data_IF_797501866038
#
_entry.id   IF_797501866038
#
_cell.length_a   1.000
_cell.length_b   1.000
_cell.length_c   1.000
_cell.angle_alpha   90.00
_cell.angle_beta   90.00
_cell.angle_gamma   90.00
#
_symmetry.space_group_name_H-M   'P 1'
#
loop_
_entity.id
_entity.type
_entity.pdbx_description
1 polymer ?
#
# COMPACT_ATOMS: atom_id res chain seq x y z
N UNK A 1 -0.16 0.10 28.67
CA UNK A 1 -0.87 -0.25 29.51
C UNK A 1 -1.30 0.48 31.49
N UNK A 2 -0.11 0.34 32.35
CA UNK A 2 -0.73 0.95 33.36
C UNK A 2 -1.12 2.12 33.47
N UNK A 3 -0.30 3.51 32.41
CA UNK A 3 -1.03 4.73 32.51
C UNK A 3 -2.90 5.00 32.01
N UNK A 4 -2.86 3.86 31.01
CA UNK A 4 -4.23 4.20 30.36
C UNK A 4 -5.32 3.48 31.34
N UNK A 5 -4.67 2.31 32.31
CA UNK A 5 -5.92 1.89 33.47
C UNK A 5 -6.41 3.04 34.32
N UNK A 6 -4.81 3.27 34.35
CA UNK A 6 -4.91 4.56 35.70
C UNK A 6 -6.05 5.88 35.38
N UNK A 7 -5.89 6.19 34.04
CA UNK A 7 -6.44 7.67 33.88
C UNK A 7 -8.16 7.39 33.53
N UNK A 8 -8.32 6.10 32.78
CA UNK A 8 -9.57 5.70 32.35
C UNK A 8 -10.68 5.21 33.76
N UNK A 9 -9.48 4.47 33.95
CA UNK A 9 -10.65 2.89 34.81
C UNK A 9 -10.51 3.69 36.38
N UNK A 10 -9.55 4.56 36.79
CA UNK A 10 -9.71 5.29 38.35
C UNK A 10 -9.64 7.00 38.39
N UNK A 11 -9.26 7.98 37.33
CA UNK A 11 -9.48 8.89 37.50
C UNK A 11 -10.93 9.23 36.64
N UNK A 12 -11.25 8.22 35.67
CA UNK A 12 -12.58 8.62 34.79
C UNK A 12 -12.17 9.62 34.03
N UNK A 13 -11.26 9.80 32.93
CA UNK A 13 -10.75 10.61 32.02
C UNK A 13 -10.04 9.89 30.85
N UNK A 14 -10.73 10.03 29.63
CA UNK A 14 -10.09 9.66 28.37
C UNK A 14 -9.05 10.29 27.34
N UNK A 15 -8.47 11.45 28.61
CA UNK A 15 -7.26 12.02 27.84
C UNK A 15 -6.00 11.61 28.38
N UNK A 16 -5.94 10.48 27.37
CA UNK A 16 -5.03 9.61 27.43
C UNK A 16 -4.20 9.34 25.69
N UNK A 17 -3.58 9.68 25.48
CA UNK A 17 -3.11 9.25 23.94
C UNK A 17 -1.28 9.36 24.03
N UNK A 18 -0.95 8.84 22.77
CA UNK A 18 0.22 8.69 22.62
C UNK A 18 1.00 9.49 21.04
N UNK A 19 2.27 8.97 21.24
CA UNK A 19 3.01 9.60 19.84
C UNK A 19 2.62 9.04 18.72
N UNK A 20 2.45 7.90 18.45
CA UNK A 20 1.43 6.63 17.35
C UNK A 20 0.37 7.60 16.72
N UNK A 21 -0.30 8.62 17.72
CA UNK A 21 -1.25 9.65 16.56
C UNK A 21 -0.61 10.32 15.63
N UNK A 22 0.85 10.60 15.73
CA UNK A 22 1.20 11.11 14.75
C UNK A 22 2.14 10.22 13.43
N UNK A 23 1.82 9.29 14.17
CA UNK A 23 2.58 7.97 13.25
C UNK A 23 1.41 7.28 12.22
N UNK A 24 0.98 6.49 13.47
CA UNK A 24 0.19 5.36 12.83
C UNK A 24 -1.37 5.36 12.44
N UNK A 25 -1.68 6.28 13.23
CA UNK A 25 -3.38 6.62 13.30
C UNK A 25 -3.91 6.63 12.35
N UNK A 26 -3.14 6.83 11.11
CA UNK A 26 -3.96 6.84 9.11
C UNK A 26 -3.84 5.60 8.89
N UNK A 27 -3.27 4.30 9.28
CA UNK A 27 -2.99 2.99 9.22
C UNK A 27 -3.55 2.31 10.00
N UNK A 28 -4.24 2.55 11.10
CA UNK A 28 -5.43 2.42 12.28
C UNK A 28 -6.57 2.27 11.72
N UNK A 29 -6.55 3.70 11.12
CA UNK A 29 -8.03 4.07 10.39
C UNK A 29 -8.39 3.45 9.14
N UNK A 30 -7.54 3.25 8.28
CA UNK A 30 -7.78 2.29 7.21
C UNK A 30 -7.74 1.44 7.35
N UNK A 31 -7.36 0.32 8.01
CA UNK A 31 -7.07 -1.15 8.60
C UNK A 31 -8.61 -1.41 8.78
N UNK A 32 -8.65 -0.84 9.81
CA UNK A 32 -10.21 -0.84 10.69
C UNK A 32 -11.30 -0.56 9.86
N UNK A 33 -11.33 0.65 9.01
CA UNK A 33 -12.66 0.95 8.13
C UNK A 33 -12.62 -0.31 6.98
N UNK A 34 -11.24 -0.64 6.49
CA UNK A 34 -11.54 -1.87 5.26
C UNK A 34 -11.46 -3.11 5.63
N UNK A 35 -10.91 -3.40 6.90
CA UNK A 35 -11.15 -5.02 6.81
C UNK A 35 -11.37 -5.32 8.54
N UNK A 36 -12.16 -4.05 8.96
CA UNK A 36 -12.82 -4.34 10.70
C UNK A 36 -11.94 -4.19 12.15
N UNK A 37 -10.27 -4.49 11.70
CA UNK A 37 -9.81 -4.64 12.61
C UNK A 37 -8.92 -4.00 12.30
N UNK A 38 -7.53 -3.76 13.16
CA UNK A 38 -6.34 -2.64 13.48
C UNK A 38 -5.26 -3.72 13.22
N UNK A 39 -4.45 -3.88 12.66
CA UNK A 39 -2.96 -5.05 12.21
C UNK A 39 -3.43 -5.57 11.45
N UNK A 40 -1.49 -5.12 10.33
CA UNK A 40 -1.44 -5.87 9.25
C UNK A 40 -2.06 -7.49 8.90
N UNK A 41 -2.64 -7.46 7.79
CA UNK A 41 -2.42 -9.31 7.64
C UNK A 41 -1.64 -10.00 7.09
N UNK A 42 -0.24 -9.62 7.16
CA UNK A 42 0.51 -9.94 6.82
C UNK A 42 1.82 -9.82 7.73
N UNK A 43 3.09 -10.51 7.67
CA UNK A 43 4.10 -10.88 8.42
C UNK A 43 5.49 -10.50 7.36
N UNK A 44 6.62 -10.48 8.22
CA UNK A 44 8.09 -10.23 7.66
C UNK A 44 8.36 -11.36 6.96
N UNK A 45 7.74 -12.94 6.94
CA UNK A 45 8.20 -13.93 6.05
C UNK A 45 7.76 -13.89 4.79
N UNK A 46 6.33 -12.48 4.28
CA UNK A 46 5.88 -12.91 3.05
C UNK A 46 6.63 -11.67 2.41
N UNK A 47 7.70 -11.31 3.04
CA UNK A 47 8.97 -10.66 2.19
C UNK A 47 9.98 -11.74 1.73
N UNK A 48 9.85 -12.97 1.76
CA UNK A 48 10.40 -14.10 1.02
C UNK A 48 9.72 -14.77 -0.03
N UNK A 49 8.45 -14.22 0.37
CA UNK A 49 7.59 -15.08 -0.83
C UNK A 49 6.90 -14.35 -1.93
N UNK A 50 6.76 -12.98 -1.95
CA UNK A 50 6.43 -12.07 -2.59
C UNK A 50 7.15 -12.10 -3.83
N UNK A 51 6.60 -11.80 -5.61
CA UNK A 51 7.02 -11.51 -6.58
C UNK A 51 7.17 -10.42 -6.69
N UNK A 52 6.33 -9.68 -5.99
CA UNK A 52 5.76 -7.87 -6.20
C UNK A 52 6.40 -7.35 -5.04
N UNK A 53 7.44 -6.64 -4.48
CA UNK A 53 7.09 -5.78 -3.31
C UNK A 53 6.99 -4.33 -3.69
N UNK A 54 5.65 -3.79 -3.63
CA UNK A 54 5.08 -2.13 -3.88
C UNK A 54 5.25 -1.20 -2.91
N UNK A 55 6.74 -1.19 -2.64
CA UNK A 55 6.90 0.37 -1.55
C UNK A 55 6.31 1.32 -2.21
N UNK A 56 5.67 2.25 -1.39
CA UNK A 56 4.84 3.52 -1.38
C UNK A 56 4.97 4.36 -0.18
N UNK A 57 5.47 5.76 0.19
CA UNK A 57 6.02 6.37 0.66
C UNK A 57 6.41 6.11 1.58
N UNK A 58 7.77 5.11 1.31
CA UNK A 58 8.55 4.54 2.39
C UNK A 58 9.92 4.53 2.00
N UNK A 59 11.02 5.23 2.91
CA UNK A 59 12.72 4.88 2.91
C UNK A 59 12.69 4.06 3.76
N UNK A 60 12.78 2.32 2.92
CA UNK A 60 12.92 1.47 4.09
C UNK A 60 14.58 1.27 3.76
N UNK A 61 14.95 1.49 3.25
CA UNK A 61 16.57 1.63 3.61
C UNK A 61 17.39 2.67 4.88
N UNK A 62 16.67 3.52 5.11
CA UNK A 62 17.15 4.14 5.74
C UNK A 62 15.90 4.21 7.12
N UNK A 63 15.09 3.99 7.07
CA UNK A 63 13.78 3.79 8.29
C UNK A 63 14.04 2.22 8.50
N UNK A 64 13.75 0.98 7.82
CA UNK A 64 13.78 0.07 8.23
C UNK A 64 14.53 -1.09 7.26
N UNK A 65 16.34 -1.07 7.68
CA UNK A 65 17.45 -1.33 6.94
C UNK A 65 17.65 -2.75 7.47
N UNK A 66 17.01 -3.59 7.86
CA UNK A 66 17.01 -4.81 8.30
C UNK A 66 16.27 -5.29 7.07
N UNK A 67 14.62 -4.84 7.19
CA UNK A 67 13.74 -4.89 5.75
C UNK A 67 14.34 -5.04 4.83
N UNK A 68 15.17 -3.68 4.41
CA UNK A 68 15.57 -3.65 3.18
C UNK A 68 16.40 -4.62 2.69
N UNK A 69 17.39 -4.57 4.09
CA UNK A 69 18.50 -5.60 3.71
C UNK A 69 18.35 -7.10 3.18
N UNK A 70 16.93 -7.78 3.98
CA UNK A 70 16.46 -8.74 4.06
C UNK A 70 15.90 -8.76 2.08
N UNK A 71 15.15 -7.92 1.72
CA UNK A 71 14.71 -7.76 0.40
C UNK A 71 15.76 -7.44 -0.60
N UNK A 72 16.73 -6.78 -0.13
CA UNK A 72 17.75 -7.25 -1.40
C UNK A 72 18.34 -8.41 -1.52
N UNK A 73 18.52 -8.92 -0.43
CA UNK A 73 18.97 -9.99 -0.15
C UNK A 73 18.18 -11.45 -1.25
N UNK A 74 17.05 -10.79 -0.80
CA UNK A 74 16.31 -11.77 -1.80
C UNK A 74 16.44 -11.92 -3.32
N UNK A 75 16.23 -10.24 -3.83
CA UNK A 75 16.57 -9.95 -5.09
C UNK A 75 18.23 -10.31 -5.32
N UNK A 76 18.49 -9.79 -5.02
CA UNK A 76 20.35 -11.13 -5.12
C UNK A 76 20.32 -12.25 -5.66
N UNK A 77 19.62 -12.86 -4.74
CA UNK A 77 19.68 -14.92 -4.74
C UNK A 77 18.68 -15.22 -6.13
N UNK A 78 17.38 -14.06 -6.45
CA UNK A 78 16.34 -14.26 -7.61
C UNK A 78 15.73 -12.90 -8.25
N UNK A 79 17.00 -12.92 -9.03
CA UNK A 79 16.54 -11.38 -9.55
C UNK A 79 15.25 -11.22 -10.40
N UNK A 80 14.71 -12.44 -10.63
CA UNK A 80 13.72 -12.43 -11.77
C UNK A 80 12.58 -12.80 -11.16
N UNK A 81 12.14 -13.08 -10.27
CA UNK A 81 10.99 -14.05 -9.08
C UNK A 81 11.34 -12.61 -8.38
N UNK A 82 11.50 -11.40 -8.46
CA UNK A 82 10.98 -10.61 -7.46
C UNK A 82 11.28 -9.07 -8.32
N UNK A 83 10.12 -8.42 -8.82
CA UNK A 83 9.77 -7.00 -9.09
C UNK A 83 9.80 -6.23 -7.52
N UNK A 84 11.02 -5.26 -7.58
CA UNK A 84 10.62 -3.82 -6.88
C UNK A 84 10.02 -2.59 -7.31
N UNK A 85 8.68 -1.98 -6.25
CA UNK A 85 8.19 -1.05 -7.16
C UNK A 85 8.67 0.18 -6.43
N UNK A 86 8.68 1.53 -6.53
CA UNK A 86 8.75 2.61 -5.43
C UNK A 86 8.46 3.49 -5.96
N UNK A 87 7.38 3.75 -5.19
CA UNK A 87 6.21 4.62 -5.23
C UNK A 87 6.64 6.16 -4.09
N UNK A 88 7.60 6.70 -4.24
CA UNK A 88 8.47 8.08 -3.96
C UNK A 88 8.66 9.36 -4.44
N UNK A 89 8.34 10.35 -4.25
CA UNK A 89 8.99 11.66 -4.89
C UNK A 89 10.07 11.77 -4.91
N UNK A 90 11.08 11.52 -4.20
CA UNK A 90 12.35 11.38 -3.75
C UNK A 90 13.20 10.01 -4.18
N UNK A 91 14.04 10.38 -5.12
CA UNK A 91 15.00 9.25 -5.20
C UNK A 91 16.02 9.16 -4.28
N UNK A 92 15.28 8.09 -3.27
CA UNK A 92 16.56 7.61 -1.88
C UNK A 92 16.90 6.19 -2.17
N UNK A 93 17.72 6.01 -1.39
CA UNK A 93 18.71 4.94 -1.44
C UNK A 93 17.47 3.25 -1.65
N UNK A 94 16.38 3.19 -1.26
CA UNK A 94 15.15 2.45 -1.70
C UNK A 94 14.87 2.44 -2.98
N UNK A 95 14.87 3.89 -3.56
CA UNK A 95 14.25 4.37 -5.18
C UNK A 95 15.30 3.30 -6.34
N UNK A 96 16.88 3.55 -6.07
CA UNK A 96 18.27 2.99 -6.52
C UNK A 96 18.28 1.86 -7.12
N UNK A 97 17.44 0.91 -5.75
CA UNK A 97 17.68 -0.54 -6.46
C UNK A 97 16.03 -0.84 -6.97
N UNK A 98 15.03 0.22 -6.99
CA UNK A 98 13.34 -0.36 -7.92
C UNK A 98 14.03 -0.59 -9.08
N UNK A 99 13.13 -2.18 -9.78
CA UNK A 99 13.11 -1.93 -11.16
C UNK A 99 12.25 -1.05 -11.43
N UNK A 100 11.38 -0.31 -10.80
CA UNK A 100 10.11 1.02 -11.53
C UNK A 100 10.37 2.02 -9.86
N UNK A 101 10.85 2.71 -10.50
CA UNK A 101 10.45 3.88 -9.77
C UNK A 101 9.70 5.47 -10.04
N UNK A 102 8.75 5.29 -9.50
CA UNK A 102 7.48 6.36 -9.41
C UNK A 102 7.91 7.93 -9.04
N UNK A 103 8.32 8.65 -8.99
CA UNK A 103 8.35 10.06 -8.85
C UNK A 103 7.32 10.78 -8.80
N UNK A 104 6.29 10.19 -8.07
CA UNK A 104 5.00 11.14 -8.64
C UNK A 104 5.15 12.53 -7.96
N UNK A 105 4.49 13.53 -8.05
CA UNK A 105 4.00 14.06 -7.77
C UNK A 105 3.54 14.37 -6.22
N UNK A 106 3.94 15.26 -5.08
CA UNK A 106 3.35 15.16 -3.68
C UNK A 106 1.93 15.06 -3.58
N UNK A 107 1.41 14.17 -2.68
CA UNK A 107 -0.25 14.40 -3.08
C UNK A 107 -1.43 13.76 -3.64
N UNK A 108 -0.18 12.86 -4.70
CA UNK A 108 -1.15 12.35 -5.79
C UNK A 108 -1.26 10.81 -5.92
N UNK A 109 -0.42 10.07 -4.75
CA UNK A 109 -0.53 8.80 -4.56
C UNK A 109 -1.75 8.41 -4.22
N UNK A 110 -3.36 8.74 -4.19
CA UNK A 110 -4.51 8.31 -4.27
C UNK A 110 -5.16 8.30 -5.77
N UNK A 111 -5.04 9.23 -6.32
CA UNK A 111 -4.80 9.20 -7.90
C UNK A 111 -4.26 8.07 -8.39
N UNK A 112 -2.61 7.73 -8.27
CA UNK A 112 -2.11 6.85 -8.40
C UNK A 112 -2.57 5.86 -8.44
N UNK A 113 -2.89 5.13 -7.50
CA UNK A 113 -3.83 4.06 -6.68
C UNK A 113 -4.83 3.74 -7.50
N UNK A 114 -6.17 4.60 -7.75
CA UNK A 114 -7.33 4.53 -8.80
C UNK A 114 -7.09 4.65 -10.13
N UNK A 115 -6.30 5.13 -10.80
CA UNK A 115 -5.38 4.73 -12.16
C UNK A 115 -4.90 3.64 -12.28
N UNK A 116 -3.99 3.19 -11.21
CA UNK A 116 -3.68 1.81 -11.52
C UNK A 116 -4.94 0.83 -10.85
N UNK A 117 -5.75 0.42 -9.99
CA UNK A 117 -6.91 0.05 -9.84
C UNK A 117 -7.86 0.24 -11.35
N UNK A 118 -8.09 1.16 -11.79
CA UNK A 118 -9.21 1.21 -13.20
C UNK A 118 -8.40 0.52 -14.25
N UNK A 119 -6.78 0.39 -14.67
CA UNK A 119 -6.19 -0.34 -15.71
C UNK A 119 -6.21 -1.69 -15.62
N UNK A 120 -6.07 -2.33 -14.01
CA UNK A 120 -6.95 -3.55 -13.46
C UNK A 120 -7.79 -4.33 -13.95
N UNK A 121 -9.01 -3.03 -13.58
CA UNK A 121 -10.44 -3.63 -14.53
C UNK A 121 -10.27 -3.80 -16.10
N UNK A 122 -9.52 -3.03 -16.45
CA UNK A 122 -9.69 -2.29 -18.23
C UNK A 122 -9.07 -4.20 -18.93
N UNK A 123 -7.77 -4.47 -18.05
CA UNK A 123 -7.03 -5.78 -18.12
C UNK A 123 -8.02 -6.43 -17.91
N UNK A 124 -9.00 -6.97 -17.28
CA UNK A 124 -9.47 -8.06 -16.74
C UNK A 124 -8.61 -8.72 -15.22
N UNK A 125 -7.85 -7.82 -14.84
CA UNK A 125 -6.91 -8.34 -13.57
C UNK A 125 -7.30 -8.62 -12.76
N UNK A 126 -8.83 -7.75 -11.94
CA UNK A 126 -9.41 -8.05 -10.98
C UNK A 126 -9.91 -9.59 -10.57
N UNK A 127 -9.82 -9.98 -9.32
CA UNK A 127 -10.67 -11.07 -8.72
C UNK A 127 -11.94 -11.27 -8.73
N UNK A 128 -12.96 -11.33 -9.37
CA UNK A 128 -14.39 -11.62 -9.52
C UNK A 128 -14.89 -12.39 -8.59
N UNK A 129 -14.53 -13.96 -7.93
CA UNK A 129 -15.13 -14.70 -7.39
C UNK A 129 -14.68 -14.26 -5.77
N UNK A 130 -13.32 -13.96 -5.24
CA UNK A 130 -12.55 -12.67 -3.94
C UNK A 130 -13.71 -11.57 -3.78
N UNK A 131 -13.93 -10.73 -4.93
CA UNK A 131 -14.81 -10.01 -4.91
C UNK A 131 -16.14 -10.31 -4.29
N UNK A 132 -16.72 -10.98 -4.59
CA UNK A 132 -17.92 -11.51 -4.50
C UNK A 132 -18.11 -12.25 -3.54
N UNK A 133 -17.41 -12.90 -2.79
CA UNK A 133 -17.17 -13.76 -1.69
C UNK A 133 -16.92 -13.05 -0.18
N UNK A 134 -15.78 -11.78 -0.79
CA UNK A 134 -14.99 -11.30 0.52
C UNK A 134 -15.35 -9.90 0.58
N UNK A 135 -15.94 -9.34 -0.40
CA UNK A 135 -16.05 -7.70 -0.45
C UNK A 135 -16.89 -7.27 -0.33
N UNK A 136 -17.08 -6.00 -0.24
CA UNK A 136 -18.87 -4.96 -0.54
C UNK A 136 -18.10 -3.51 -1.30
N UNK A 137 -19.02 -3.38 -1.65
CA UNK A 137 -19.05 -1.43 -2.41
C UNK A 137 -18.21 -1.70 -3.80
N UNK A 138 -18.16 -2.94 -4.21
CA UNK A 138 -17.23 -2.92 -5.36
C UNK A 138 -18.18 -1.84 -6.68
N UNK A 139 -19.02 -2.14 -6.55
CA UNK A 139 -20.39 -1.01 -8.18
C UNK A 139 -19.94 0.60 -7.71
N UNK A 140 -19.67 0.66 -5.94
CA UNK A 140 -19.31 1.86 -6.35
C UNK A 140 -18.11 2.35 -6.20
N UNK A 141 -17.06 1.31 -5.79
CA UNK A 141 -15.72 1.53 -5.99
C UNK A 141 -15.18 1.96 -7.57
N UNK A 142 -16.10 1.35 -8.40
CA UNK A 142 -15.96 0.88 -9.87
C UNK A 142 -16.24 2.76 -10.53
N UNK A 143 -17.33 3.28 -9.99
CA UNK A 143 -17.80 4.75 -10.41
C UNK A 143 -16.87 5.68 -10.10
N UNK A 144 -16.02 5.17 -8.97
CA UNK A 144 -15.35 6.23 -8.32
C UNK A 144 -13.82 6.97 -9.17
N UNK A 145 -13.36 5.12 -9.45
CA UNK A 145 -12.40 5.15 -10.29
C UNK A 145 -12.15 5.34 -11.60
N UNK A 146 -13.43 5.51 -12.05
CA UNK A 146 -14.04 5.70 -13.78
C UNK A 146 -13.63 6.80 -14.02
N UNK A 147 -13.24 7.73 -13.17
CA UNK A 147 -12.81 9.46 -13.23
C UNK A 147 -11.08 9.19 -13.70
N UNK A 148 -10.51 8.28 -13.10
CA UNK A 148 -8.85 7.99 -13.44
C UNK A 148 -8.72 7.54 -14.49
N UNK A 149 -8.66 8.05 -15.75
CA UNK A 149 -7.92 7.21 -16.60
C UNK A 149 -6.20 7.05 -16.67
N UNK A 150 -6.15 6.83 -17.41
CA UNK A 150 -4.25 6.68 -17.97
C UNK A 150 -3.89 7.54 -18.02
N UNK A 151 -4.09 8.89 -18.53
CA UNK A 151 -3.98 9.82 -19.08
C UNK A 151 -3.65 10.94 -18.56
N UNK A 152 -5.03 11.19 -17.22
CA UNK A 152 -5.61 12.05 -16.25
C UNK A 152 -4.67 11.40 -14.76
N UNK A 153 -4.23 10.67 -14.85
CA UNK A 153 -3.43 10.14 -13.71
C UNK A 153 -2.30 10.03 -13.68
N UNK A 154 -1.48 9.84 -15.21
CA UNK A 154 0.06 9.95 -14.95
C UNK A 154 0.30 11.57 -15.25
N UNK A 155 -0.41 12.52 -15.39
CA UNK A 155 -0.52 13.66 -15.78
C UNK A 155 -0.83 14.35 -14.51
N UNK A 156 -1.60 14.07 -13.34
CA UNK A 156 -2.14 14.72 -12.09
C UNK A 156 -0.39 13.96 -11.48
N UNK A 157 0.11 12.92 -11.41
CA UNK A 157 1.04 12.28 -10.57
C UNK A 157 2.26 12.78 -11.31
N UNK A 158 2.57 13.51 -12.63
CA UNK A 158 3.72 14.00 -12.89
C UNK A 158 4.62 12.68 -13.33
N UNK A 159 4.14 11.55 -13.82
CA UNK A 159 4.76 10.45 -14.10
C UNK A 159 4.38 10.32 -16.31
N UNK A 160 4.87 9.50 -16.53
CA UNK A 160 4.53 9.05 -17.91
C UNK A 160 3.16 8.08 -17.70
N UNK A 161 2.62 7.79 -19.05
CA UNK A 161 1.30 6.73 -19.26
C UNK A 161 1.97 5.23 -19.09
N UNK A 162 3.14 5.00 -19.82
CA UNK A 162 3.94 3.80 -19.71
C UNK A 162 4.06 3.34 -18.30
N UNK A 163 5.19 4.30 -17.37
CA UNK A 163 5.10 3.79 -16.09
C UNK A 163 4.10 3.25 -15.64
N UNK A 164 2.57 4.17 -15.17
CA UNK A 164 1.36 4.16 -14.57
C UNK A 164 0.84 2.47 -15.39
N UNK A 165 0.89 1.94 -17.23
CA UNK A 165 0.28 1.01 -17.19
C UNK A 165 1.03 -0.42 -16.95
N UNK A 166 2.60 -0.04 -17.03
CA UNK A 166 4.15 -0.89 -16.39
C UNK A 166 3.40 -1.45 -14.70
N UNK A 167 3.07 -0.22 -13.71
CA UNK A 167 2.21 -1.11 -12.94
C UNK A 167 1.46 -1.51 -12.41
N UNK A 168 0.45 -1.53 -13.49
CA UNK A 168 -1.26 -1.41 -14.09
C UNK A 168 -0.99 -2.92 -13.91
N UNK A 169 0.37 -3.25 -14.98
CA UNK A 169 0.25 -4.64 -15.67
C UNK A 169 0.81 -5.72 -14.21
N UNK A 170 1.55 -5.11 -13.56
CA UNK A 170 2.07 -5.73 -12.71
C UNK A 170 0.95 -6.21 -11.28
N UNK A 171 -0.08 -5.68 -11.61
CA UNK A 171 -0.74 -5.87 -10.40
C UNK A 171 -2.10 -6.37 -11.06
N UNK A 172 -2.59 -6.71 -12.28
CA UNK A 172 -3.15 -7.45 -13.01
C UNK A 172 -2.73 -8.57 -13.25
N UNK A 173 -1.23 -9.04 -13.12
CA UNK A 173 -1.23 -10.57 -12.90
C UNK A 173 -1.41 -11.44 -11.42
N UNK A 174 -1.45 -10.48 -10.21
CA UNK A 174 -1.82 -11.25 -9.36
C UNK A 174 -1.21 -12.42 -8.87
N UNK A 175 0.14 -12.20 -9.03
CA UNK A 175 1.38 -13.27 -8.35
C UNK A 175 1.95 -12.45 -7.16
N UNK A 176 1.46 -12.58 -6.16
CA UNK A 176 2.61 -12.29 -4.95
C UNK A 176 2.67 -10.47 -4.61
N UNK A 177 1.92 -10.15 -4.32
CA UNK A 177 1.90 -8.52 -3.97
C UNK A 177 2.08 -8.29 -2.53
N UNK A 178 3.32 -7.78 -2.41
CA UNK A 178 3.00 -7.70 -0.85
C UNK A 178 3.58 -5.79 -1.02
N UNK A 179 2.64 -4.92 -0.63
CA UNK A 179 2.68 -3.52 -0.43
C UNK A 179 3.28 -3.29 0.64
N UNK A 180 4.23 -2.29 0.81
CA UNK A 180 5.04 -1.45 2.24
C UNK A 180 4.61 -0.29 2.13
N UNK A 181 4.57 0.05 3.23
CA UNK A 181 4.55 1.95 3.30
C UNK A 181 4.13 2.29 4.72
N UNK A 182 4.52 3.74 4.85
CA UNK A 182 5.02 4.28 5.90
C UNK A 182 4.70 6.29 5.98
N UNK A 183 5.46 6.43 6.50
CA UNK A 183 4.89 7.96 6.87
C UNK A 183 4.84 8.80 5.57
N UNK A 184 5.14 8.91 4.70
CA UNK A 184 4.74 9.22 3.13
C UNK A 184 2.94 8.77 2.89
N UNK A 185 2.76 8.43 3.31
CA UNK A 185 1.42 7.67 3.36
C UNK A 185 0.49 8.16 4.82
N UNK A 186 1.11 7.77 5.66
CA UNK A 186 0.81 8.16 7.42
C UNK A 186 0.35 10.13 7.37
N UNK A 187 1.64 10.40 7.12
CA UNK A 187 1.59 11.90 7.22
C UNK A 187 0.93 12.95 6.58
N UNK A 188 -0.59 12.56 6.39
CA UNK A 188 -1.62 13.33 5.50
C UNK A 188 -2.69 13.77 5.66
N UNK A 189 -3.07 14.81 5.49
CA UNK A 189 -4.98 15.07 5.75
C UNK A 189 -5.54 13.75 5.33
N UNK A 190 -5.15 13.44 4.06
CA UNK A 190 -5.89 12.29 3.54
C UNK A 190 -5.61 10.46 3.60
N UNK A 191 -4.67 10.59 4.61
CA UNK A 191 -3.72 9.19 4.55
C UNK A 191 -4.39 8.25 4.81
N UNK A 192 -6.17 8.21 5.73
CA UNK A 192 -6.50 7.40 5.79
C UNK A 192 -7.43 6.93 4.65
N UNK A 193 -7.36 8.09 3.45
CA UNK A 193 -8.11 7.35 2.23
C UNK A 193 -7.15 6.90 1.28
N UNK A 194 -5.97 7.02 1.51
CA UNK A 194 -4.89 6.29 0.93
C UNK A 194 -4.46 5.08 1.16
N UNK A 195 -4.59 4.72 2.66
CA UNK A 195 -4.93 3.45 3.18
C UNK A 195 -5.35 2.49 2.27
N UNK A 196 -6.87 3.32 2.94
CA UNK A 196 -7.80 2.36 2.20
C UNK A 196 -7.98 2.48 0.49
N UNK A 197 -7.33 3.33 -0.21
CA UNK A 197 -6.91 2.97 -1.77
C UNK A 197 -6.34 1.48 -1.86
N UNK A 198 -5.31 1.96 -1.11
CA UNK A 198 -4.33 0.62 -1.35
C UNK A 198 -4.52 -0.62 -0.90
N UNK A 199 -5.23 -0.40 0.12
CA UNK A 199 -6.33 -1.96 0.39
C UNK A 199 -7.44 -2.22 -0.33
N UNK A 200 -7.85 -1.01 -1.26
CA UNK A 200 -8.97 -1.65 -1.83
C UNK A 200 -8.48 -2.12 -3.17
N UNK A 201 -7.04 -1.99 -3.85
CA UNK A 201 -6.46 -2.04 -4.57
C UNK A 201 -5.76 -3.87 -4.68
N UNK A 202 -5.77 -4.37 -2.92
CA UNK A 202 -5.25 -5.56 -2.50
C UNK A 202 -6.66 -6.60 -2.86
N UNK A 203 -8.06 -5.87 -2.33
CA UNK A 203 -9.17 -6.43 -2.29
C UNK A 203 -9.41 -6.76 -3.86
N UNK A 204 -8.97 -5.36 -4.32
CA UNK A 204 -9.73 -5.70 -6.22
C UNK A 204 -8.79 -6.80 -6.87
N UNK A 205 -7.75 -7.53 -6.18
CA UNK A 205 -7.02 -8.05 -7.41
C UNK A 205 -6.77 -9.65 -6.05
N UNK A 206 -8.05 -9.60 -5.36
CA UNK A 206 -7.29 -11.18 -4.34
C UNK A 206 -6.41 -11.17 -3.89
N UNK A 207 -5.06 -10.35 -3.65
CA UNK A 207 -3.32 -9.90 -3.06
C UNK A 207 -3.90 -10.06 -2.09
N UNK A 208 -4.85 -10.57 -0.73
CA UNK A 208 -4.35 -10.60 0.23
C UNK A 208 -5.24 -12.42 0.91
N UNK A 209 -4.39 -12.52 2.50
CA UNK A 209 -4.73 -13.47 3.23
C UNK A 209 -3.80 -14.71 2.44
N UNK A 210 -2.57 -14.76 1.48
CA UNK A 210 -2.14 -15.65 1.15
C UNK A 210 -0.29 -15.43 1.46
N UNK A 211 0.54 -16.54 1.42
CA UNK A 211 1.71 -16.03 1.36
C UNK A 211 2.34 -14.86 0.14
N UNK A 212 3.33 -13.77 1.01
CA UNK A 212 3.58 -12.67 0.08
C UNK A 212 2.83 -11.91 -0.56
N UNK A 213 1.73 -12.11 -0.01
CA UNK A 213 0.57 -11.06 -0.51
C UNK A 213 0.14 -10.08 0.68
N UNK A 214 -0.21 -9.11 0.63
CA UNK A 214 -1.12 -7.97 1.32
C UNK A 214 -0.97 -6.78 1.55
N UNK A 215 -1.41 -6.03 2.14
CA UNK A 215 -1.02 -4.30 2.79
C UNK A 215 -0.64 -4.65 3.61
N UNK A 216 0.81 -4.14 4.25
CA UNK A 216 1.88 -4.44 5.08
C UNK A 216 2.39 -2.62 5.42
N UNK A 217 1.68 -2.60 6.65
CA UNK A 217 2.02 -0.88 7.08
C UNK A 217 2.97 -1.54 7.81
N UNK A 218 4.33 -0.48 7.43
CA UNK A 218 5.41 -0.62 8.64
C UNK A 218 5.42 0.63 9.89
N UNK A 219 5.71 -0.46 10.93
CA UNK A 219 6.14 -0.11 12.09
C UNK A 219 7.43 0.24 12.90
#
# INVERSE_FOLDING_TARGET
>A
YMAQKLLKGALGTNNFDANSRLCMSSAVAGYTRSLGSDGPPCCYEDLDHCSVAFLIGTNTAECHPVLFQRLLKRKKRDPKGLTIVVVDPRCTDTAKIADHHLAIAPGTDLALLHGVARLVIEDNGFDSDFIDAATEGFSAYVKTINAWTAEETAKLCGISEQELRDVGRLWSRREGILSLWSMGVNQRREGTAVVSGLINLHLLTGEIGKPGAGPFSLT
#
